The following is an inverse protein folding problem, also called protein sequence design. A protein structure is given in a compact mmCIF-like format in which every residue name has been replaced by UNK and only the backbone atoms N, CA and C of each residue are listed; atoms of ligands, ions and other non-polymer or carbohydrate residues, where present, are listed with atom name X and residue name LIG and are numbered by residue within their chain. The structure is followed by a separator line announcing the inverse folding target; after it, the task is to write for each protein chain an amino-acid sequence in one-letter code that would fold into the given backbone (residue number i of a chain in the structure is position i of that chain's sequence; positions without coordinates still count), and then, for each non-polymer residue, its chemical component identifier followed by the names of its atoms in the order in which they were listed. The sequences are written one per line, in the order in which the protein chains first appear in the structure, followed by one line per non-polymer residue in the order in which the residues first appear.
data_IF_330678279780
#
_entry.id   IF_330678279780
#
_cell.length_a   1.000
_cell.length_b   1.000
_cell.length_c   1.000
_cell.angle_alpha   90.00
_cell.angle_beta   90.00
_cell.angle_gamma   90.00
#
_symmetry.space_group_name_H-M   'P 1'
#
loop_
_entity.id
_entity.type
_entity.pdbx_description
1 polymer ?
#
# COMPACT_ATOMS: atom_id res chain seq x y z
N UNK A 1 33.45 42.99 -7.59
CA UNK A 1 33.55 42.31 -6.18
C UNK A 1 32.19 43.24 -5.48
N UNK A 2 31.53 41.47 -4.78
CA UNK A 2 30.25 41.74 -4.28
C UNK A 2 29.23 40.73 -5.26
N UNK A 3 29.46 39.48 -5.01
CA UNK A 3 28.25 38.72 -5.56
C UNK A 3 28.19 38.50 -4.10
N UNK A 4 26.86 38.46 -3.97
CA UNK A 4 26.10 38.00 -2.49
C UNK A 4 25.34 36.55 -2.44
N UNK A 5 26.42 35.46 -2.08
CA UNK A 5 25.76 34.15 -1.74
C UNK A 5 24.77 34.36 -0.99
N UNK A 6 23.64 33.57 -2.11
CA UNK A 6 22.09 33.34 -1.11
C UNK A 6 22.38 32.21 -0.52
N UNK A 7 22.20 32.17 0.67
CA UNK A 7 21.72 32.18 2.17
C UNK A 7 20.79 30.80 2.22
N UNK A 8 21.21 29.69 1.47
CA UNK A 8 20.00 28.64 2.13
C UNK A 8 20.76 27.97 3.19
N UNK A 9 19.69 27.61 4.00
CA UNK A 9 19.55 27.24 5.52
C UNK A 9 20.22 25.63 5.28
N UNK A 10 21.53 25.05 5.29
CA UNK A 10 22.01 23.94 5.28
C UNK A 10 22.16 23.21 7.02
N UNK A 11 20.83 22.83 7.45
CA UNK A 11 21.05 21.97 8.81
C UNK A 11 21.69 20.98 8.26
N UNK A 12 22.81 20.68 8.99
CA UNK A 12 23.73 19.05 8.91
C UNK A 12 22.51 18.13 9.56
N UNK A 13 22.92 17.00 8.51
CA UNK A 13 22.04 15.60 9.18
C UNK A 13 23.11 15.00 10.72
N UNK A 14 21.99 14.58 11.61
CA UNK A 14 22.27 14.47 12.58
C UNK A 14 23.80 13.01 12.39
N UNK A 15 24.52 13.18 13.17
CA UNK A 15 25.76 11.91 13.03
C UNK A 15 25.07 10.97 13.53
N UNK A 16 24.03 11.06 13.73
CA UNK A 16 23.45 8.52 14.12
C UNK A 16 22.99 8.62 12.79
N UNK A 17 21.90 9.71 11.83
CA UNK A 17 21.93 8.99 10.57
C UNK A 17 22.76 8.96 9.64
N UNK A 18 23.75 9.66 9.94
CA UNK A 18 25.29 9.96 8.84
C UNK A 18 25.88 8.02 8.98
N UNK A 19 26.36 7.98 10.21
CA UNK A 19 26.62 6.27 10.89
C UNK A 19 25.67 5.43 9.94
N UNK A 20 24.16 5.48 9.86
CA UNK A 20 23.45 4.73 9.46
C UNK A 20 23.43 4.25 7.77
N UNK A 21 23.54 5.66 7.28
CA UNK A 21 23.42 6.20 5.81
C UNK A 21 24.96 5.68 5.10
N UNK A 22 26.23 5.37 6.33
CA UNK A 22 27.31 4.90 5.62
C UNK A 22 27.13 3.47 5.88
N UNK A 23 26.62 2.93 7.22
CA UNK A 23 26.18 1.69 7.56
C UNK A 23 25.90 0.28 6.25
N UNK A 24 24.90 1.25 5.47
CA UNK A 24 23.54 0.46 4.50
C UNK A 24 24.44 1.03 3.32
N UNK A 25 25.48 1.85 3.21
CA UNK A 25 26.11 2.41 1.87
C UNK A 25 25.25 3.33 0.89
N UNK A 26 24.38 4.12 1.44
CA UNK A 26 23.52 4.91 1.13
C UNK A 26 24.00 6.46 1.27
N UNK A 27 24.12 7.30 -0.21
CA UNK A 27 24.93 8.02 -0.39
C UNK A 27 23.94 9.27 0.61
N UNK A 28 24.59 10.21 1.88
CA UNK A 28 23.82 11.63 2.25
C UNK A 28 23.28 12.72 1.60
N UNK A 29 23.85 13.23 0.43
CA UNK A 29 23.69 13.82 -0.37
C UNK A 29 22.10 13.63 -0.83
N UNK A 30 21.67 12.05 -1.04
CA UNK A 30 20.17 11.83 -1.15
C UNK A 30 18.86 12.94 -0.68
N UNK A 31 19.04 13.50 1.09
CA UNK A 31 18.73 14.05 1.44
C UNK A 31 19.14 15.61 1.52
N UNK A 32 20.20 15.91 0.97
CA UNK A 32 20.33 17.12 1.19
C UNK A 32 19.44 17.83 -0.21
N UNK A 33 18.68 16.98 -1.06
CA UNK A 33 17.89 17.50 -1.89
C UNK A 33 15.76 17.80 -1.66
N UNK A 34 15.88 17.81 0.01
CA UNK A 34 14.82 17.88 0.75
C UNK A 34 13.74 18.67 0.23
N UNK A 35 14.55 20.15 -0.02
CA UNK A 35 13.35 21.24 -0.33
C UNK A 35 13.05 21.30 -1.88
N UNK A 36 14.05 20.25 -2.63
CA UNK A 36 13.61 20.35 -3.79
C UNK A 36 12.99 19.30 -4.52
N UNK A 37 12.05 18.49 -3.74
CA UNK A 37 11.45 17.41 -4.28
C UNK A 37 9.88 18.06 -4.25
N UNK A 38 9.19 18.27 -5.47
CA UNK A 38 8.12 18.50 -5.39
C UNK A 38 6.94 17.63 -5.07
N UNK A 39 5.54 18.37 -4.62
CA UNK A 39 4.53 17.57 -4.34
C UNK A 39 3.96 17.18 -5.04
N UNK A 40 3.36 15.60 -5.00
CA UNK A 40 2.91 15.06 -6.14
C UNK A 40 1.43 14.91 -6.28
N UNK A 41 0.32 15.06 -7.11
CA UNK A 41 -0.87 14.88 -6.89
C UNK A 41 -1.37 13.88 -7.93
N UNK A 42 -2.81 13.34 -7.71
CA UNK A 42 -3.27 12.21 -8.78
C UNK A 42 -4.51 12.94 -9.14
N UNK A 43 -4.47 13.04 -10.20
CA UNK A 43 -6.02 13.62 -11.03
C UNK A 43 -6.47 11.91 -11.08
N UNK A 44 -7.97 12.23 -10.16
CA UNK A 44 -9.25 11.29 -10.54
C UNK A 44 -9.58 11.12 -12.23
N UNK A 45 -9.74 9.69 -12.53
CA UNK A 45 -10.03 9.83 -13.70
C UNK A 45 -11.35 10.30 -14.14
N UNK A 46 -11.31 10.81 -15.25
CA UNK A 46 -12.49 11.72 -15.78
C UNK A 46 -12.47 13.03 -15.62
N UNK A 47 -11.98 13.67 -15.00
CA UNK A 47 -11.12 14.99 -14.57
C UNK A 47 -10.75 15.66 -15.44
N UNK A 48 -10.33 14.93 -16.65
CA UNK A 48 -8.63 15.62 -17.82
C UNK A 48 -9.46 16.94 -18.43
N UNK A 49 -10.64 17.61 -18.49
CA UNK A 49 -11.19 18.46 -19.17
C UNK A 49 -10.98 19.83 -17.42
N UNK A 50 -10.75 19.65 -16.32
CA UNK A 50 -10.90 20.42 -15.40
C UNK A 50 -9.49 20.60 -14.96
N UNK A 51 -8.55 20.45 -15.58
CA UNK A 51 -6.87 20.92 -15.14
C UNK A 51 -6.90 22.65 -15.10
N UNK A 52 -7.49 23.73 -15.68
CA UNK A 52 -7.62 24.80 -16.11
C UNK A 52 -7.99 25.48 -14.98
N UNK A 53 -9.28 25.00 -14.48
CA UNK A 53 -9.79 25.05 -13.44
C UNK A 53 -9.28 24.92 -11.72
N UNK A 54 -8.42 23.74 -12.09
CA UNK A 54 -7.73 22.96 -10.78
C UNK A 54 -6.51 24.11 -10.36
N UNK A 55 -6.33 24.40 -11.59
CA UNK A 55 -4.63 25.16 -11.38
C UNK A 55 -5.01 26.64 -10.99
N UNK A 56 -6.32 27.03 -11.03
CA UNK A 56 -7.07 28.10 -10.67
C UNK A 56 -7.20 28.39 -9.23
N UNK A 57 -7.93 27.41 -9.01
CA UNK A 57 -8.14 26.90 -7.79
C UNK A 57 -7.25 26.79 -6.69
N UNK A 58 -5.85 26.17 -7.21
CA UNK A 58 -4.83 25.83 -6.24
C UNK A 58 -3.94 27.22 -6.24
N UNK A 59 -3.94 28.02 -7.50
CA UNK A 59 -3.09 29.07 -7.65
C UNK A 59 -1.86 28.69 -8.28
N UNK A 60 -1.60 27.44 -8.51
CA UNK A 60 -0.46 26.87 -9.02
C UNK A 60 -0.62 26.22 -10.45
N UNK A 61 0.02 26.18 -11.28
CA UNK A 61 -0.37 25.22 -12.72
C UNK A 61 0.89 24.08 -12.19
N UNK A 62 -0.32 23.40 -13.00
CA UNK A 62 0.60 21.65 -12.46
C UNK A 62 1.10 20.82 -13.50
N UNK A 63 2.29 20.77 -13.48
CA UNK A 63 3.16 20.18 -14.19
C UNK A 63 2.85 18.57 -14.36
N UNK A 64 3.01 18.14 -15.83
CA UNK A 64 2.86 16.48 -16.06
C UNK A 64 3.58 16.17 -15.34
N UNK A 65 3.31 14.54 -15.09
CA UNK A 65 4.68 13.33 -14.68
C UNK A 65 4.33 12.57 -15.72
N UNK A 66 5.00 12.84 -17.05
CA UNK A 66 4.99 11.82 -18.46
C UNK A 66 5.05 10.35 -18.48
N UNK A 67 5.96 10.38 -17.29
CA UNK A 67 5.84 8.58 -16.91
C UNK A 67 4.92 7.98 -16.28
N UNK A 68 4.20 8.68 -15.54
CA UNK A 68 2.89 8.35 -14.94
C UNK A 68 1.59 8.60 -15.30
N UNK A 69 0.72 8.31 -15.34
CA UNK A 69 -0.31 8.93 -16.46
C UNK A 69 -1.32 9.32 -14.96
N UNK A 70 -2.60 10.44 -15.47
CA UNK A 70 -3.09 11.30 -14.20
C UNK A 70 -1.96 11.90 -13.07
N UNK A 71 -0.89 11.69 -13.00
CA UNK A 71 -0.04 12.59 -12.38
C UNK A 71 0.48 13.59 -12.45
N UNK A 72 0.66 14.78 -11.53
CA UNK A 72 1.00 16.10 -11.32
C UNK A 72 1.57 16.39 -10.18
N UNK A 73 2.96 17.40 -10.43
CA UNK A 73 3.70 17.38 -9.40
C UNK A 73 3.54 19.04 -8.97
N UNK A 74 3.81 19.61 -8.58
CA UNK A 74 3.25 20.54 -7.54
C UNK A 74 4.71 21.55 -6.98
N UNK A 75 4.75 22.53 -6.79
CA UNK A 75 5.95 23.07 -5.70
C UNK A 75 5.83 22.35 -4.42
N UNK A 76 6.96 22.40 -3.63
CA UNK A 76 6.68 21.24 -2.23
C UNK A 76 5.97 22.69 -0.62
N UNK A 77 5.40 23.69 -1.25
CA UNK A 77 5.22 24.34 -0.26
C UNK A 77 3.33 24.51 -0.87
N UNK A 78 3.26 24.43 -1.71
CA UNK A 78 1.39 24.05 -2.52
C UNK A 78 0.85 23.24 -1.09
N UNK A 79 0.00 24.01 -0.83
CA UNK A 79 -1.26 22.78 0.11
C UNK A 79 -2.29 22.74 -0.59
N UNK A 80 -2.90 21.67 -1.24
CA UNK A 80 -4.46 21.43 -2.07
C UNK A 80 -5.24 21.04 -0.86
N UNK A 81 -5.13 21.09 0.27
CA UNK A 81 -6.03 20.69 1.83
C UNK A 81 -7.37 21.80 1.37
N UNK A 82 -7.05 22.75 1.18
CA UNK A 82 -7.91 24.16 1.02
C UNK A 82 -8.83 24.67 0.01
N UNK A 83 -8.17 23.87 -0.72
CA UNK A 83 -8.88 23.47 -2.40
C UNK A 83 -9.91 23.03 -2.68
N UNK A 84 -11.21 23.77 -3.94
CA UNK A 84 -12.01 23.11 -4.03
C UNK A 84 -11.96 21.57 -4.78
N UNK A 85 -11.21 21.89 -5.12
CA UNK A 85 -10.58 20.48 -6.18
C UNK A 85 -10.54 19.75 -5.72
N UNK A 86 -9.52 19.80 -4.41
CA UNK A 86 -9.36 18.44 -3.44
C UNK A 86 -10.51 18.06 -2.46
N UNK A 87 -11.55 19.17 -2.10
CA UNK A 87 -12.33 19.07 -1.15
C UNK A 87 -13.44 18.36 -1.87
N UNK A 88 -13.83 18.82 -3.65
CA UNK A 88 -14.54 18.07 -3.99
C UNK A 88 -14.14 16.26 -4.63
N UNK A 89 -12.48 15.88 -4.28
CA UNK A 89 -12.59 14.28 -4.64
C UNK A 89 -11.97 13.99 -6.18
N UNK A 90 -12.01 15.58 -7.05
CA UNK A 90 -11.16 16.08 -7.80
C UNK A 90 -9.53 15.30 -7.89
N UNK A 91 -9.16 15.42 -7.52
CA UNK A 91 -7.70 15.37 -6.52
C UNK A 91 -7.34 15.16 -5.80
N UNK A 92 -6.11 13.81 -5.10
CA UNK A 92 -5.46 13.26 -4.05
C UNK A 92 -4.10 13.67 -4.00
N UNK A 93 -3.66 13.65 -3.16
CA UNK A 93 -1.85 13.87 -2.75
C UNK A 93 -1.61 12.18 -2.84
N UNK A 94 -0.57 11.66 -3.55
CA UNK A 94 0.31 10.69 -3.36
C UNK A 94 1.56 10.71 -4.19
N UNK A 95 2.38 10.64 -3.45
CA UNK A 95 4.02 10.35 -4.24
C UNK A 95 3.89 9.20 -5.52
N UNK A 96 4.79 9.97 -6.27
CA UNK A 96 5.05 9.46 -7.49
C UNK A 96 5.31 8.25 -7.47
N UNK A 97 6.15 7.49 -6.69
CA UNK A 97 6.98 6.37 -6.44
C UNK A 97 5.59 5.12 -5.87
N UNK A 98 5.11 5.68 -5.04
CA UNK A 98 3.50 5.24 -4.38
C UNK A 98 2.79 4.65 -5.71
N UNK A 99 2.80 5.40 -6.63
CA UNK A 99 1.87 5.31 -7.73
C UNK A 99 2.09 4.35 -8.74
N UNK A 100 3.90 4.71 -9.00
CA UNK A 100 4.49 3.55 -9.64
C UNK A 100 4.61 2.28 -9.05
N UNK A 101 4.05 1.98 -7.68
CA UNK A 101 4.39 0.67 -7.02
C UNK A 101 2.55 0.02 -7.83
N UNK A 102 1.64 1.29 -7.79
CA UNK A 102 0.26 0.69 -8.06
C UNK A 102 0.17 -0.03 -9.33
N UNK A 103 0.94 0.96 -10.45
CA UNK A 103 0.66 0.76 -12.06
C UNK A 103 1.58 -0.25 -12.16
N UNK A 104 2.64 -0.58 -11.39
CA UNK A 104 3.29 -2.05 -11.37
C UNK A 104 2.47 -3.46 -11.40
N UNK A 105 1.76 -3.16 -10.64
CA UNK A 105 0.18 -4.12 -10.66
C UNK A 105 -0.37 -4.94 -11.92
N UNK A 106 0.08 -4.01 -12.79
CA UNK A 106 -0.80 -4.23 -13.82
C UNK A 106 -2.63 -4.53 -13.93
N UNK A 107 -3.16 -3.69 -12.98
CA UNK A 107 -4.85 -3.69 -13.06
C UNK A 107 -5.41 -4.09 -14.16
N UNK A 108 -6.39 -4.64 -14.05
CA UNK A 108 -7.48 -4.62 -15.42
C UNK A 108 -8.86 -4.68 -14.62
N UNK A 109 -9.42 -4.06 -15.41
CA UNK A 109 -10.98 -4.09 -15.12
C UNK A 109 -12.03 -5.73 -14.59
N UNK A 110 -12.43 -5.80 -13.72
CA UNK A 110 -12.69 -6.96 -13.24
C UNK A 110 -12.12 -7.85 -12.23
N UNK A 111 -10.48 -7.48 -12.27
CA UNK A 111 -9.23 -7.71 -11.08
C UNK A 111 -10.23 -7.79 -9.59
N UNK A 112 -9.96 -8.75 -8.85
CA UNK A 112 -9.81 -9.40 -7.18
C UNK A 112 -8.44 -8.93 -6.66
N UNK A 113 -8.23 -7.30 -6.12
CA UNK A 113 -7.38 -6.55 -5.66
C UNK A 113 -6.78 -7.06 -4.46
N UNK A 114 -6.16 -7.33 -3.52
CA UNK A 114 -5.67 -7.59 -2.06
C UNK A 114 -4.74 -6.30 -1.68
N UNK A 115 -5.18 -5.42 -0.91
CA UNK A 115 -3.67 -4.71 -0.52
C UNK A 115 -3.70 -5.06 1.28
N UNK A 116 -2.63 -5.48 1.21
CA UNK A 116 -2.17 -6.13 2.94
C UNK A 116 -1.79 -5.22 3.81
N UNK A 117 -1.58 -3.86 3.77
CA UNK A 117 -1.02 -2.94 4.40
C UNK A 117 -1.89 -1.53 3.99
N UNK A 118 -3.41 -1.75 3.83
CA UNK A 118 -3.63 -0.41 3.34
C UNK A 118 -3.97 0.47 3.44
N UNK A 119 -3.76 0.65 4.72
CA UNK A 119 -3.72 2.57 5.13
C UNK A 119 -2.61 3.07 5.13
N UNK A 120 -2.87 4.32 4.97
CA UNK A 120 -3.54 5.26 4.99
C UNK A 120 -4.91 5.20 3.87
N UNK A 121 -4.64 4.67 2.99
CA UNK A 121 -5.65 4.30 1.92
C UNK A 121 -5.70 4.87 0.24
N UNK A 122 -4.14 5.88 0.27
CA UNK A 122 -4.10 6.58 -0.98
C UNK A 122 -3.39 5.73 -1.74
N UNK A 123 -2.73 4.32 -1.80
CA UNK A 123 -2.57 3.19 -2.81
C UNK A 123 -3.91 2.64 -2.89
N UNK A 124 -4.84 2.44 -1.99
CA UNK A 124 -5.88 1.29 -1.99
C UNK A 124 -7.01 2.72 -3.39
N UNK A 125 -7.24 4.14 -2.94
CA UNK A 125 -8.23 4.54 -3.80
C UNK A 125 -7.81 4.57 -5.20
N UNK A 126 -6.16 4.40 -5.95
CA UNK A 126 -5.96 4.59 -6.75
C UNK A 126 -5.72 2.71 -7.67
N UNK A 127 -6.17 1.96 -6.39
CA UNK A 127 -6.33 0.53 -7.06
C UNK A 127 -8.00 0.69 -7.24
N UNK A 128 -8.40 1.01 -6.67
CA UNK A 128 -10.27 1.33 -7.23
C UNK A 128 -10.58 1.85 -8.54
N UNK A 129 -9.53 3.40 -8.43
CA UNK A 129 -9.80 4.08 -9.77
C UNK A 129 -8.91 2.95 -11.01
N UNK A 130 -8.33 1.99 -10.90
CA UNK A 130 -7.90 1.40 -12.25
C UNK A 130 -9.03 0.32 -12.25
N UNK A 131 -9.58 -0.44 -11.25
CA UNK A 131 -10.70 -1.48 -11.41
C UNK A 131 -11.88 -1.04 -12.14
N UNK A 132 -12.16 0.78 -12.18
CA UNK A 132 -13.35 0.73 -12.34
C UNK A 132 -14.62 0.28 -12.18
N UNK A 133 -15.68 -0.55 -13.21
CA UNK A 133 -16.95 -0.60 -12.56
C UNK A 133 -17.01 -2.32 -12.22
N UNK A 134 -16.13 -3.06 -12.49
CA UNK A 134 -15.94 -4.51 -12.21
C UNK A 134 -14.93 -5.07 -11.32
N UNK A 135 -15.53 -6.06 -10.51
CA UNK A 135 -13.83 -6.63 -9.62
C UNK A 135 -14.21 -6.30 -8.10
N UNK A 136 -13.16 -6.51 -7.50
CA UNK A 136 -13.38 -6.40 -5.82
C UNK A 136 -11.88 -5.69 -5.10
N UNK A 137 -11.77 -4.82 -4.15
CA UNK A 137 -10.92 -4.65 -3.38
C UNK A 137 -10.87 -5.12 -1.68
N UNK A 138 -9.95 -5.99 -1.63
CA UNK A 138 -9.77 -6.05 0.13
C UNK A 138 -8.69 -4.97 0.22
N UNK A 139 -8.96 -4.22 1.94
CA UNK A 139 -8.27 -3.83 2.34
C UNK A 139 -7.75 -4.14 3.41
N UNK A 140 -6.72 -4.51 4.13
CA UNK A 140 -6.47 -5.11 5.51
C UNK A 140 -5.34 -3.92 6.19
N UNK A 141 -5.59 -3.80 7.27
CA UNK A 141 -4.09 -2.92 7.97
C UNK A 141 -4.55 -4.03 10.00
N UNK A 142 -3.41 -3.30 10.85
CA UNK A 142 -3.99 -3.44 11.64
C UNK A 142 -3.89 -2.75 12.48
N UNK A 143 -4.02 -1.14 12.29
CA UNK A 143 -4.11 0.09 12.60
C UNK A 143 -5.93 0.62 12.48
N UNK A 144 -6.60 0.14 13.37
CA UNK A 144 -8.06 0.47 12.87
C UNK A 144 -8.19 1.59 13.03
N UNK A 145 -7.58 3.04 13.98
CA UNK A 145 -7.45 4.27 13.84
C UNK A 145 -7.14 4.72 12.50
N UNK A 146 -6.43 4.11 11.45
CA UNK A 146 -5.38 4.17 10.48
C UNK A 146 -6.40 3.77 9.28
N UNK A 147 -7.21 2.85 9.22
CA UNK A 147 -8.00 2.76 8.83
C UNK A 147 -9.65 3.22 8.28
N UNK A 148 -9.59 3.95 9.58
CA UNK A 148 -10.81 4.87 9.67
C UNK A 148 -10.44 5.84 8.67
N UNK A 149 -9.44 6.91 8.73
CA UNK A 149 -8.67 7.27 7.66
C UNK A 149 -9.22 7.15 6.38
N UNK A 150 -9.03 5.63 5.71
CA UNK A 150 -9.01 5.00 4.56
C UNK A 150 -10.30 5.11 4.23
N UNK A 151 -11.24 5.21 5.12
CA UNK A 151 -12.78 4.75 4.85
C UNK A 151 -13.01 6.61 4.83
N UNK A 152 -12.40 7.06 5.40
CA UNK A 152 -12.86 8.54 5.19
C UNK A 152 -12.61 9.26 3.88
N UNK A 153 -11.27 8.61 3.45
CA UNK A 153 -10.39 8.97 2.00
C UNK A 153 -11.91 8.31 0.57
N UNK A 154 -12.17 6.92 1.09
CA UNK A 154 -12.70 6.06 -0.26
C UNK A 154 -14.14 6.68 -0.07
N UNK A 155 -15.16 7.43 1.20
CA UNK A 155 -16.14 8.21 1.38
C UNK A 155 -16.44 9.28 0.76
N UNK A 156 -14.75 10.19 0.73
CA UNK A 156 -14.43 11.53 -0.10
C UNK A 156 -14.46 11.56 -1.67
N UNK A 157 -13.76 10.24 -1.88
CA UNK A 157 -13.55 9.96 -3.38
C UNK A 157 -14.49 9.60 -4.18
N UNK A 158 -15.52 8.91 -3.36
CA UNK A 158 -16.56 8.18 -3.56
C UNK A 158 -16.20 7.03 -4.14
N UNK A 159 -15.16 6.19 -3.45
CA UNK A 159 -14.48 5.12 -4.22
C UNK A 159 -15.27 3.59 -3.33
N UNK A 160 -15.73 3.77 -2.43
CA UNK A 160 -15.87 3.20 -1.50
C UNK A 160 -16.66 1.10 -1.92
N UNK A 161 -17.83 1.71 -2.86
CA UNK A 161 -18.70 0.68 -3.45
C UNK A 161 -17.73 -0.98 -3.61
N UNK A 162 -16.92 -0.89 -4.64
CA UNK A 162 -16.09 -2.00 -4.85
C UNK A 162 -15.27 -2.33 -3.69
N UNK A 163 -15.11 -1.88 -2.37
CA UNK A 163 -14.08 -2.10 -1.41
C UNK A 163 -14.74 -2.59 -0.02
N UNK A 164 -13.68 -3.55 0.35
CA UNK A 164 -14.24 -3.86 1.60
C UNK A 164 -12.83 -3.72 3.24
N UNK A 165 -13.07 -3.28 3.85
CA UNK A 165 -11.90 -3.04 4.34
C UNK A 165 -11.42 -4.18 5.98
N UNK A 166 -10.73 -4.76 6.50
CA UNK A 166 -10.77 -5.22 7.25
C UNK A 166 -9.56 -5.25 8.29
N UNK A 167 -9.82 -5.39 9.34
CA UNK A 167 -8.53 -4.69 10.82
C UNK A 167 -8.21 -6.83 11.20
N UNK A 168 -6.90 -6.65 10.42
CA UNK A 168 -6.47 -7.99 10.75
C UNK A 168 -5.13 -7.69 10.68
N UNK A 169 -4.21 -9.08 11.33
CA UNK A 169 -3.18 -9.00 11.06
C UNK A 169 -2.60 -9.24 9.59
N UNK A 170 -2.21 -8.71 8.55
CA UNK A 170 -1.39 -8.95 7.16
C UNK A 170 -0.76 -10.20 7.52
N UNK A 171 -0.27 -11.03 7.89
CA UNK A 171 0.89 -12.04 7.92
C UNK A 171 -0.15 -13.37 8.08
N UNK A 172 -1.41 -13.20 8.99
CA UNK A 172 -2.23 -14.21 9.03
C UNK A 172 -3.53 -14.07 8.16
N UNK A 173 -3.63 -13.01 7.78
CA UNK A 173 -5.21 -12.63 7.17
C UNK A 173 -5.31 -14.23 6.11
N UNK A 174 -6.37 -14.59 5.86
CA UNK A 174 -6.81 -15.77 4.70
C UNK A 174 -8.28 -15.68 4.32
N UNK A 175 -8.80 -14.34 4.37
CA UNK A 175 -9.89 -14.37 3.52
C UNK A 175 -10.05 -14.24 1.85
N UNK A 176 -10.63 -15.32 1.24
CA UNK A 176 -10.42 -14.83 0.02
C UNK A 176 -11.05 -14.16 -1.02
N UNK A 177 -11.05 -13.41 -2.10
CA UNK A 177 -11.99 -12.61 -2.98
C UNK A 177 -13.33 -13.26 -2.75
N UNK A 178 -14.87 -12.27 -2.83
CA UNK A 178 -15.75 -12.63 -2.95
C UNK A 178 -16.15 -12.35 -4.29
N UNK A 179 -16.35 -13.47 -5.31
CA UNK A 179 -17.13 -13.52 -6.36
C UNK A 179 -18.33 -13.27 -6.23
N UNK A 180 -19.18 -12.80 -6.82
CA UNK A 180 -20.73 -12.15 -6.75
C UNK A 180 -21.54 -13.52 -7.10
N UNK A 181 -21.31 -14.52 -7.63
CA UNK A 181 -22.11 -15.66 -8.21
C UNK A 181 -22.56 -16.42 -7.07
N UNK A 182 -22.17 -16.64 -5.89
CA UNK A 182 -22.40 -17.35 -4.67
C UNK A 182 -24.02 -17.12 -3.99
N UNK A 183 -24.68 -16.51 -4.53
CA UNK A 183 -25.77 -16.03 -3.76
C UNK A 183 -26.94 -17.49 -3.83
N UNK A 184 -26.93 -18.12 -2.73
CA UNK A 184 -27.67 -19.34 -2.54
C UNK A 184 -29.18 -18.43 -1.75
N UNK A 185 -30.33 -18.81 -2.46
CA UNK A 185 -31.68 -18.54 -1.97
C UNK A 185 -31.75 -19.35 -0.16
N UNK A 186 -31.19 -19.14 0.35
CA UNK A 186 -31.65 -19.18 1.99
C UNK A 186 -32.42 -18.61 2.86
N UNK A 187 -33.08 -18.61 2.82
CA UNK A 187 -34.16 -17.50 3.63
C UNK A 187 -33.88 -18.09 5.00
N UNK A 188 -32.55 -18.13 6.25
CA UNK A 188 -32.78 -17.54 7.36
C UNK A 188 -31.36 -17.42 7.68
N UNK A 189 -30.95 -16.30 7.97
CA UNK A 189 -29.88 -15.99 9.23
C UNK A 189 -30.18 -14.56 8.94
N UNK A 190 -28.91 -13.47 9.70
CA UNK A 190 -28.96 -12.31 10.06
C UNK A 190 -27.67 -11.73 8.90
N UNK A 191 -28.23 -11.71 7.31
CA UNK A 191 -27.50 -11.66 6.23
C UNK A 191 -26.78 -9.65 6.67
N UNK A 192 -26.20 -9.87 6.07
CA UNK A 192 -25.05 -7.97 5.67
C UNK A 192 -25.88 -7.70 4.86
N UNK A 193 -26.50 -5.94 5.28
CA UNK A 193 -27.24 -5.44 4.52
C UNK A 193 -26.75 -4.20 3.78
N UNK A 194 -27.00 -3.54 2.66
CA UNK A 194 -26.29 -2.18 2.37
C UNK A 194 -25.58 -1.51 3.72
N UNK A 195 -24.28 -1.21 3.68
CA UNK A 195 -23.65 -0.78 4.38
C UNK A 195 -24.52 0.51 4.77
N UNK A 196 -24.83 1.08 6.11
CA UNK A 196 -24.40 2.32 6.48
C UNK A 196 -23.47 2.85 7.51
N UNK A 197 -23.34 4.49 7.80
CA UNK A 197 -22.53 4.78 9.03
C UNK A 197 -23.13 5.07 10.12
N UNK A 198 -25.25 4.80 10.08
CA UNK A 198 -24.95 4.50 11.41
C UNK A 198 -25.11 3.63 12.13
N UNK A 199 -24.14 2.97 13.37
CA UNK A 199 -23.95 2.33 14.36
C UNK A 199 -25.22 1.53 14.99
N UNK A 200 -25.88 0.41 15.41
CA UNK A 200 -26.82 0.43 16.03
C UNK A 200 -26.01 0.90 17.75
N UNK A 201 -27.21 1.61 17.99
CA UNK A 201 -27.36 2.10 19.86
C UNK A 201 -26.58 0.75 20.78
N UNK A 202 -26.89 -0.33 20.44
CA UNK A 202 -26.36 -1.31 21.32
C UNK A 202 -24.57 -1.86 21.12
N UNK A 203 -24.24 -1.61 19.63
CA UNK A 203 -23.02 -1.74 19.65
C UNK A 203 -22.30 -0.47 20.07
N UNK A 204 -22.47 0.53 20.14
CA UNK A 204 -22.13 1.79 20.85
C UNK A 204 -21.85 1.65 21.74
N UNK A 205 -23.12 0.92 22.68
CA UNK A 205 -23.06 0.49 24.32
C UNK A 205 -21.79 -0.07 24.62
N UNK A 206 -21.49 -1.59 23.79
CA UNK A 206 -20.71 -2.13 23.92
C UNK A 206 -19.69 -1.93 24.64
N UNK A 207 -19.17 -0.78 22.90
CA UNK A 207 -17.74 -0.38 22.69
C UNK A 207 -17.31 0.54 23.86
N UNK A 208 -18.51 1.51 24.70
CA UNK A 208 -18.20 2.38 25.62
C UNK A 208 -17.95 1.53 26.76
N UNK A 209 -18.51 0.22 27.35
CA UNK A 209 -18.31 -0.83 28.34
C UNK A 209 -16.98 -1.13 27.77
N UNK A 210 -16.79 -1.53 26.49
CA UNK A 210 -14.92 -1.72 26.82
C UNK A 210 -13.91 -1.04 27.08
N UNK A 211 -14.31 0.49 26.37
CA UNK A 211 -13.32 1.60 26.70
C UNK A 211 -13.50 2.02 28.21
N UNK A 212 -14.72 2.23 28.91
CA UNK A 212 -14.16 2.10 30.24
C UNK A 212 -13.91 1.53 31.49
N UNK A 213 -13.72 -0.57 31.07
CA UNK A 213 -13.15 -1.48 31.53
C UNK A 213 -11.58 -1.57 31.56
N UNK A 214 -11.05 -0.39 30.50
CA UNK A 214 -9.16 0.05 30.26
C UNK A 214 -8.76 -1.27 29.64
N UNK A 215 -9.58 -2.18 28.54
CA UNK A 215 -9.11 -3.23 27.81
C UNK A 215 -8.22 -2.29 26.67
N UNK A 216 -7.58 -2.00 26.97
CA UNK A 216 -6.62 -1.36 25.89
C UNK A 216 -5.77 -3.39 24.76
N UNK A 217 -6.78 -3.21 24.13
CA UNK A 217 -7.17 -5.09 23.39
C UNK A 217 -5.43 -4.53 22.91
N UNK A 218 -4.44 -4.92 23.09
CA UNK A 218 -3.01 -6.11 22.42
C UNK A 218 -3.81 -6.86 21.75
N UNK A 219 -3.44 -6.41 19.98
CA UNK A 219 -3.81 -7.09 19.30
C UNK A 219 -3.44 -9.21 19.15
N UNK A 220 -4.21 -9.83 19.54
CA UNK A 220 -3.68 -11.30 20.00
C UNK A 220 -3.70 -11.74 18.43
N UNK A 221 -2.80 -12.72 17.94
CA UNK A 221 -2.62 -13.35 16.95
C UNK A 221 -3.72 -13.86 15.81
N UNK A 222 -4.48 -14.41 17.35
CA UNK A 222 -5.82 -15.72 16.93
C UNK A 222 -7.07 -15.07 16.72
N UNK A 223 -7.13 -13.49 16.60
CA UNK A 223 -8.37 -12.60 16.27
C UNK A 223 -9.12 -12.73 14.53
N UNK A 224 -10.25 -13.15 14.92
CA UNK A 224 -10.50 -13.10 13.18
C UNK A 224 -11.03 -11.94 13.08
N UNK A 225 -10.85 -11.57 11.56
CA UNK A 225 -10.28 -10.25 11.08
C UNK A 225 -12.15 -9.71 10.86
N UNK A 226 -11.54 -7.86 11.58
CA UNK A 226 -12.78 -7.46 11.80
C UNK A 226 -13.23 -6.66 10.64
N UNK A 227 -14.17 -6.97 10.32
CA UNK A 227 -15.10 -5.95 8.89
C UNK A 227 -15.33 -4.85 9.20
N UNK A 228 -14.91 -3.56 9.10
CA UNK A 228 -15.32 -2.37 9.63
C UNK A 228 -16.21 -1.45 8.35
N UNK A 229 -16.41 -1.97 7.14
CA UNK A 229 -16.08 -1.31 6.06
C UNK A 229 -16.46 -2.29 5.03
N UNK A 230 -17.91 -2.12 3.70
CA UNK A 230 -18.04 -2.68 2.58
C UNK A 230 -18.79 -1.83 2.01
N UNK A 231 -18.52 -1.65 0.44
CA UNK A 231 -19.71 -1.49 -0.32
C UNK A 231 -20.36 -1.80 -0.98
N UNK A 232 -21.40 -1.71 -1.91
CA UNK A 232 -22.60 -2.06 -2.25
C UNK A 232 -22.29 -3.02 -3.07
N UNK A 233 -21.16 -3.60 -4.32
CA UNK A 233 -20.69 -4.19 -4.67
C UNK A 233 -19.70 -4.20 -4.59
N UNK A 234 -18.83 -4.57 -2.99
CA UNK A 234 -17.73 -5.63 -2.37
C UNK A 234 -17.90 -6.94 -2.03
N UNK A 235 -19.38 -7.29 -3.16
CA UNK A 235 -19.49 -8.83 -2.61
C UNK A 235 -20.02 -9.17 -1.52
N UNK A 236 -19.86 -8.63 -0.18
CA UNK A 236 -20.63 -8.75 1.09
C UNK A 236 -22.22 -8.46 1.49
N UNK A 237 -22.68 -7.87 0.75
CA UNK A 237 -24.04 -8.00 0.88
C UNK A 237 -24.82 -9.18 0.30
N UNK A 238 -25.45 -9.29 1.27
CA UNK A 238 -26.27 -10.31 0.60
C UNK A 238 -25.45 -12.07 1.41
N UNK A 239 -25.00 -11.84 1.89
CA UNK A 239 -23.84 -13.08 2.41
C UNK A 239 -24.15 -13.10 4.59
N UNK A 240 -24.23 -14.11 4.69
CA UNK A 240 -24.23 -14.44 5.92
C UNK A 240 -22.77 -14.32 6.75
N UNK A 241 -22.49 -13.70 8.08
CA UNK A 241 -21.44 -14.14 8.71
C UNK A 241 -20.63 -15.33 8.03
N UNK A 242 -21.18 -16.52 8.15
CA UNK A 242 -20.51 -17.90 8.36
C UNK A 242 -19.89 -17.91 6.70
N UNK A 243 -20.86 -17.44 5.60
CA UNK A 243 -19.89 -17.59 4.31
C UNK A 243 -19.02 -16.50 3.90
N UNK A 244 -19.30 -14.90 4.80
CA UNK A 244 -17.68 -14.17 4.49
C UNK A 244 -16.66 -14.73 5.45
N UNK A 245 -16.90 -15.28 6.34
CA UNK A 245 -15.75 -15.64 6.95
C UNK A 245 -14.75 -17.52 6.67
N UNK A 246 -16.10 -17.92 5.57
CA UNK A 246 -15.26 -19.34 5.35
C UNK A 246 -13.72 -19.66 4.88
N UNK A 247 -12.94 -20.04 5.85
CA UNK A 247 -11.51 -20.19 5.55
C UNK A 247 -11.73 -21.25 4.34
N UNK A 248 -10.67 -21.08 3.16
CA UNK A 248 -10.72 -22.01 2.60
C UNK A 248 -9.17 -22.85 2.38
N UNK A 249 -9.51 -24.38 2.10
CA UNK A 249 -8.25 -24.87 2.38
C UNK A 249 -7.00 -24.06 0.87
N UNK A 250 -5.31 -25.07 1.01
CA UNK A 250 -4.72 -24.67 0.30
C UNK A 250 -4.70 -24.77 -1.38
N UNK A 251 -5.69 -25.87 -2.00
CA UNK A 251 -5.84 -26.30 -3.25
C UNK A 251 -6.74 -25.48 -3.88
N UNK A 252 -7.28 -24.64 -3.16
CA UNK A 252 -8.37 -23.62 -4.26
C UNK A 252 -8.13 -22.57 -3.97
N UNK A 253 -6.89 -21.85 -3.05
CA UNK A 253 -6.12 -20.92 -3.62
C UNK A 253 -5.82 -20.77 -5.11
N UNK A 254 -5.75 -21.58 -5.37
CA UNK A 254 -4.21 -21.74 -6.64
C UNK A 254 -5.16 -21.18 -8.01
N UNK A 255 -6.79 -21.33 -7.81
CA UNK A 255 -7.95 -20.77 -8.78
C UNK A 255 -8.91 -19.61 -8.07
N UNK A 256 -9.18 -19.32 -6.89
CA UNK A 256 -9.93 -18.67 -6.15
C UNK A 256 -9.15 -17.83 -5.51
N UNK A 257 -7.57 -17.30 -5.21
CA UNK A 257 -7.31 -16.25 -5.07
C UNK A 257 -7.41 -14.87 -5.57
N UNK A 258 -6.26 -14.18 -4.51
CA UNK A 258 -6.69 -13.17 -5.29
C UNK A 258 -5.86 -13.01 -6.82
N UNK A 259 -6.32 -11.47 -7.82
CA UNK A 259 -5.63 -11.37 -8.85
C UNK A 259 -4.54 -10.66 -9.52
N UNK A 260 -4.75 -10.07 -8.17
CA UNK A 260 -3.42 -8.90 -7.57
C UNK A 260 -3.06 -8.95 -6.48
N UNK A 261 -1.86 -8.76 -6.03
CA UNK A 261 -1.90 -8.28 -4.26
C UNK A 261 -0.48 -7.44 -4.61
N UNK A 262 -1.00 -6.52 -3.67
CA UNK A 262 -0.36 -5.32 -2.61
C UNK A 262 0.30 -5.27 -1.55
N UNK A 263 1.41 -5.79 -1.43
CA UNK A 263 2.18 -5.61 -0.25
C UNK A 263 2.99 -4.31 0.01
N UNK A 264 2.50 -2.66 0.64
CA UNK A 264 3.66 -2.07 0.41
C UNK A 264 3.49 -2.04 2.43
N UNK A 265 4.94 -2.75 2.61
CA UNK A 265 5.44 -3.25 3.86
C UNK A 265 5.29 -2.33 5.03
N UNK A 266 5.48 -2.18 6.15
CA UNK A 266 5.57 -1.30 7.33
C UNK A 266 6.81 -1.22 6.99
N UNK A 267 8.11 -0.20 7.17
CA UNK A 267 8.97 0.25 6.66
C UNK A 267 10.29 1.28 7.67
N UNK A 268 10.81 1.28 7.86
CA UNK A 268 11.72 2.10 8.68
C UNK A 268 11.40 3.60 8.36
N UNK A 269 11.14 3.46 6.93
CA UNK A 269 10.52 5.20 6.37
C UNK A 269 11.68 6.04 5.69
N UNK A 270 13.02 5.74 6.02
CA UNK A 270 14.61 5.86 5.44
C UNK A 270 14.26 6.67 4.04
N UNK A 271 13.53 5.73 3.23
CA UNK A 271 13.81 6.75 1.89
C UNK A 271 12.36 7.77 1.80
N UNK A 272 11.61 8.03 3.04
CA UNK A 272 11.07 9.24 3.19
C UNK A 272 11.04 10.50 3.35
N UNK A 273 11.90 11.80 2.47
CA UNK A 273 12.30 12.92 3.37
C UNK A 273 11.27 13.53 3.91
N UNK A 274 9.76 13.21 4.05
CA UNK A 274 9.15 14.15 4.73
C UNK A 274 8.76 13.40 6.09
N UNK A 275 9.45 12.41 6.25
CA UNK A 275 9.36 11.66 7.29
C UNK A 275 10.60 11.84 8.15
N UNK A 276 11.41 11.60 7.72
CA UNK A 276 12.83 12.59 8.57
C UNK A 276 12.54 13.52 9.27
N UNK A 277 12.08 14.91 7.99
CA UNK A 277 11.62 16.02 8.38
C UNK A 277 10.70 16.08 9.77
N UNK A 278 9.96 15.18 9.60
CA UNK A 278 9.11 15.19 10.99
C UNK A 278 9.92 14.60 12.11
N UNK A 279 10.41 13.82 12.20
CA UNK A 279 11.65 13.63 13.14
C UNK A 279 12.33 14.87 14.05
N UNK A 280 12.61 15.37 12.85
CA UNK A 280 13.02 16.94 13.66
C UNK A 280 12.10 17.39 14.23
N UNK A 281 10.76 17.51 14.31
CA UNK A 281 10.35 17.80 15.10
C UNK A 281 9.35 17.39 16.42
N UNK A 282 9.98 15.68 15.71
CA UNK A 282 9.18 14.82 17.05
C UNK A 282 10.18 14.24 18.19
N UNK A 283 11.55 14.53 17.81
CA UNK A 283 12.80 14.45 18.59
C UNK A 283 13.32 13.08 17.85
N UNK A 284 14.51 13.88 17.89
CA UNK A 284 15.61 12.18 17.05
C UNK A 284 15.99 11.07 18.37
N UNK A 285 15.93 11.02 19.09
CA UNK A 285 15.59 9.81 20.39
C UNK A 285 13.88 8.86 19.53
N UNK A 286 12.83 9.34 19.04
CA UNK A 286 12.33 8.79 18.08
C UNK A 286 12.78 8.03 17.09
N UNK A 287 13.79 8.78 16.61
CA UNK A 287 13.79 8.28 15.15
C UNK A 287 15.33 7.18 15.24
N UNK A 288 16.35 7.03 16.66
CA UNK A 288 17.08 6.10 16.86
C UNK A 288 16.10 4.77 17.24
N UNK A 289 15.16 5.26 17.70
CA UNK A 289 14.10 3.88 18.26
C UNK A 289 13.53 3.51 16.81
N UNK A 290 13.00 4.08 16.17
CA UNK A 290 12.45 3.20 14.95
C UNK A 290 13.41 3.22 13.46
N UNK A 291 14.92 3.50 13.45
CA UNK A 291 15.80 3.45 11.89
C UNK A 291 16.74 2.73 12.51
N UNK A 292 17.60 2.92 13.47
CA UNK A 292 18.49 2.95 13.97
C UNK A 292 18.82 2.07 14.76
N UNK A 293 17.78 1.01 15.82
CA UNK A 293 17.98 -0.19 16.24
C UNK A 293 17.97 -1.49 15.62
N UNK A 294 19.16 -1.94 15.74
CA UNK A 294 19.00 -3.29 14.73
C UNK A 294 17.98 -4.42 14.73
N UNK A 295 17.96 -4.44 16.15
CA UNK A 295 17.08 -5.40 16.45
C UNK A 295 15.59 -5.53 16.60
N UNK A 296 14.79 -4.06 16.43
CA UNK A 296 13.97 -3.60 15.35
C UNK A 296 14.08 -3.82 13.63
N UNK A 297 15.10 -3.91 13.14
CA UNK A 297 15.48 -3.63 11.34
C UNK A 297 15.40 -5.58 11.26
N UNK A 298 15.90 -6.12 12.15
CA UNK A 298 15.76 -7.48 12.00
C UNK A 298 14.17 -8.12 11.90
N UNK A 299 13.86 -7.28 12.65
CA UNK A 299 12.55 -7.84 13.56
C UNK A 299 11.12 -7.29 12.30
N UNK A 300 11.67 -6.17 11.69
CA UNK A 300 10.95 -5.45 10.76
C UNK A 300 11.63 -6.57 9.23
N UNK A 301 12.85 -7.05 8.95
CA UNK A 301 12.64 -7.50 7.95
C UNK A 301 11.92 -8.71 8.04
N UNK A 302 11.69 -9.61 9.17
CA UNK A 302 11.07 -10.99 9.51
C UNK A 302 9.58 -10.58 9.32
N UNK A 303 9.27 -9.59 10.09
CA UNK A 303 7.41 -8.97 9.55
C UNK A 303 6.95 -8.73 7.84
N UNK A 304 8.02 -8.16 7.64
CA UNK A 304 8.25 -8.31 5.79
C UNK A 304 8.07 -9.47 4.67
N UNK A 305 9.48 -10.30 5.19
CA UNK A 305 8.72 -11.62 4.60
C UNK A 305 7.58 -12.31 5.37
N UNK A 306 7.22 -12.13 6.25
CA UNK A 306 6.24 -12.82 6.85
C UNK A 306 4.99 -12.47 6.11
N UNK A 307 4.74 -11.10 6.00
CA UNK A 307 3.59 -10.15 4.87
C UNK A 307 3.82 -10.69 3.42
N UNK A 308 4.78 -10.53 2.95
CA UNK A 308 4.93 -11.30 1.45
C UNK A 308 4.85 -12.92 1.06
N UNK A 309 5.37 -13.54 1.90
CA UNK A 309 4.74 -14.64 2.09
C UNK A 309 3.27 -15.11 2.22
N UNK A 310 2.45 -14.03 3.20
CA UNK A 310 0.79 -14.39 2.94
C UNK A 310 0.47 -13.61 1.97
N UNK A 311 0.98 -12.81 1.32
CA UNK A 311 0.40 -12.40 -0.09
C UNK A 311 0.39 -13.03 -0.93
N UNK A 312 1.86 -13.40 -0.77
CA UNK A 312 1.72 -14.33 -2.02
C UNK A 312 1.05 -16.05 -1.94
N UNK A 313 0.74 -16.33 -1.09
CA UNK A 313 -0.25 -17.17 -0.34
C UNK A 313 -1.05 -17.05 -0.95
N UNK A 314 -1.84 -15.91 -1.21
CA UNK A 314 -3.58 -15.53 -0.98
C UNK A 314 -3.23 -15.53 -2.57
N UNK A 315 -2.37 -15.10 -3.51
CA UNK A 315 -2.37 -14.78 -4.83
C UNK A 315 -2.61 -16.02 -5.80
N UNK A 316 -3.52 -16.20 -6.65
CA UNK A 316 -3.90 -17.32 -7.60
C UNK A 316 -2.81 -17.48 -7.90
N UNK A 317 -2.52 -18.74 -9.19
CA UNK A 317 -1.76 -19.40 -10.48
C UNK A 317 -1.57 -18.02 -11.31
N UNK A 318 -0.44 -16.87 -12.15
CA UNK A 318 -0.93 -16.22 -13.04
C UNK A 318 -0.92 -14.89 -12.70
N UNK A 319 -1.79 -14.48 -11.20
CA UNK A 319 -2.11 -13.42 -10.63
C UNK A 319 -0.55 -12.91 -10.58
N UNK A 320 -0.48 -11.35 -9.88
CA UNK A 320 0.56 -10.36 -9.97
C UNK A 320 0.61 -10.13 -8.72
N UNK A 321 1.87 -9.84 -7.89
CA UNK A 321 1.97 -9.30 -6.33
C UNK A 321 2.89 -8.63 -6.49
N UNK A 322 2.96 -7.12 -6.51
CA UNK A 322 3.79 -6.15 -5.89
C UNK A 322 4.20 -6.22 -4.41
N UNK A 323 5.47 -6.22 -4.13
CA UNK A 323 6.43 -6.36 -3.12
C UNK A 323 6.70 -4.33 -2.82
N UNK A 324 6.89 -3.75 -2.16
CA UNK A 324 6.99 -2.42 -2.45
C UNK A 324 7.35 -1.67 -0.49
N UNK A 325 8.27 -1.50 -0.79
CA UNK A 325 8.71 -0.37 0.81
C UNK A 325 8.98 0.67 0.60
N UNK A 326 8.96 1.46 1.39
CA UNK A 326 9.54 2.79 1.62
C UNK A 326 11.25 3.79 2.21
N UNK A 327 11.46 2.35 2.28
CA UNK A 327 13.10 2.02 2.43
C UNK A 327 14.30 2.26 1.36
N UNK A 328 15.58 2.20 1.90
CA UNK A 328 16.78 2.60 1.06
C UNK A 328 17.44 1.37 1.52
N UNK A 329 17.06 0.75 2.45
CA UNK A 329 18.53 -0.67 3.04
C UNK A 329 18.17 -1.28 2.48
N UNK A 330 18.80 -2.07 2.15
CA UNK A 330 19.16 -3.46 1.70
C UNK A 330 18.58 -4.58 2.41
N UNK A 331 18.56 -4.70 3.36
CA UNK A 331 18.17 -5.50 4.33
C UNK A 331 16.55 -6.15 4.43
N UNK A 332 16.13 -4.81 4.18
CA UNK A 332 14.23 -4.34 4.27
C UNK A 332 13.70 -4.98 2.64
N UNK A 333 14.58 -4.85 1.72
CA UNK A 333 14.48 -5.09 0.46
C UNK A 333 14.77 -6.54 -0.39
N UNK A 334 15.80 -6.48 -0.78
CA UNK A 334 16.59 -7.39 -1.95
C UNK A 334 16.96 -8.66 -0.56
N UNK A 335 17.44 -8.22 0.41
CA UNK A 335 17.97 -9.48 1.45
C UNK A 335 15.80 -10.12 2.11
N UNK A 336 14.56 -9.49 1.55
CA UNK A 336 13.89 -10.23 1.99
C UNK A 336 13.37 -10.86 1.07
N UNK A 337 13.67 -9.64 -0.57
CA UNK A 337 13.17 -10.83 -1.69
C UNK A 337 14.20 -11.97 -1.85
N UNK A 338 15.02 -11.88 -1.84
CA UNK A 338 16.18 -13.53 -2.01
C UNK A 338 15.48 -14.58 -1.32
N UNK A 339 15.60 -13.89 0.30
CA UNK A 339 15.06 -15.08 1.43
C UNK A 339 13.63 -15.52 0.74
N UNK A 340 12.36 -14.50 0.22
CA UNK A 340 11.07 -15.53 0.01
C UNK A 340 11.64 -15.82 -1.82
N UNK A 341 12.25 -15.89 -2.06
CA UNK A 341 12.56 -16.04 -3.88
C UNK A 341 13.09 -17.72 -3.18
N UNK A 342 14.29 -17.92 -2.32
CA UNK A 342 14.79 -19.31 -1.71
C UNK A 342 13.68 -20.38 -0.98
N UNK A 343 12.50 -19.21 -0.42
CA UNK A 343 11.32 -20.17 0.51
C UNK A 343 10.51 -20.58 -0.34
N UNK A 344 10.31 -19.83 -2.01
CA UNK A 344 8.99 -20.09 -2.57
C UNK A 344 9.55 -20.38 -3.68
N UNK A 345 9.64 -21.90 -4.05
CA UNK A 345 9.83 -22.33 -5.81
C UNK A 345 8.52 -21.82 -6.96
N UNK A 346 7.47 -21.42 -6.55
CA UNK A 346 6.59 -21.17 -6.88
C UNK A 346 6.58 -19.52 -7.54
N UNK A 347 7.30 -18.61 -7.40
CA UNK A 347 7.56 -17.35 -7.09
C UNK A 347 8.84 -17.66 -8.48
N UNK A 348 8.25 -16.25 -9.28
CA UNK A 348 9.15 -15.64 -10.05
C UNK A 348 8.79 -14.47 -10.19
N UNK A 349 10.47 -13.33 -10.15
CA UNK A 349 10.48 -11.95 -10.51
C UNK A 349 10.00 -11.72 -11.87
N UNK A 350 9.08 -10.70 -12.10
CA UNK A 350 8.51 -10.20 -13.61
C UNK A 350 9.02 -8.81 -13.69
N UNK A 351 9.51 -8.72 -14.67
CA UNK A 351 9.92 -7.15 -15.16
C UNK A 351 8.77 -7.06 -15.62
N UNK A 352 9.28 -5.48 -15.11
CA UNK A 352 8.08 -3.88 -14.97
C UNK A 352 8.32 -3.37 -16.61
N UNK A 353 7.72 -3.77 -17.58
CA UNK A 353 7.45 -3.23 -18.83
C UNK A 353 7.21 -1.48 -18.83
N UNK A 354 6.14 -1.04 -18.05
CA UNK A 354 6.23 0.42 -17.70
C UNK A 354 7.33 1.17 -16.65
N UNK A 355 8.04 0.47 -16.60
CA UNK A 355 9.15 1.19 -15.72
C UNK A 355 10.74 1.38 -16.75
N UNK A 356 10.47 0.92 -17.79
CA UNK A 356 11.63 1.26 -19.13
C UNK A 356 11.52 2.72 -19.44
N UNK A 357 10.07 3.72 -19.20
CA UNK A 357 9.97 4.74 -18.46
C UNK A 357 10.11 5.88 -17.44
N UNK A 358 10.46 5.07 -16.58
CA UNK A 358 10.25 5.53 -15.07
C UNK A 358 11.72 5.61 -14.71
N UNK A 359 11.92 7.20 -14.25
CA UNK A 359 12.97 7.98 -13.56
C UNK A 359 13.73 6.84 -12.32
N UNK A 360 13.56 5.69 -12.54
CA UNK A 360 14.18 4.69 -10.96
C UNK A 360 15.67 4.09 -11.96
N UNK A 361 16.20 3.88 -11.02
CA UNK A 361 17.01 2.53 -11.13
C UNK A 361 17.56 1.22 -10.60
N UNK A 362 17.85 -0.25 -11.10
CA UNK A 362 17.92 -1.11 -11.12
C UNK A 362 18.15 -1.26 -9.08
N UNK A 363 17.79 -2.30 -8.72
CA UNK A 363 17.71 -2.98 -7.50
C UNK A 363 18.87 -3.69 -7.81
N UNK A 364 19.88 -4.30 -6.17
CA UNK A 364 21.16 -5.26 -6.42
C UNK A 364 20.73 -6.64 -7.48
N UNK A 365 18.96 -6.97 -7.04
CA UNK A 365 18.65 -7.81 -7.96
C UNK A 365 17.38 -8.01 -9.09
N UNK A 366 18.09 -8.53 -10.12
CA UNK A 366 17.48 -8.29 -11.47
C UNK A 366 16.28 -7.90 -11.42
N UNK A 367 14.96 -7.36 -12.31
CA UNK A 367 13.67 -7.18 -12.23
C UNK A 367 13.20 -6.11 -11.10
N UNK A 368 13.91 -5.94 -10.19
CA UNK A 368 13.90 -5.14 -8.81
C UNK A 368 14.14 -3.31 -9.27
N UNK A 369 12.98 -2.58 -8.82
CA UNK A 369 13.31 -0.96 -8.71
C UNK A 369 13.70 -0.37 -7.97
N UNK A 370 14.29 0.84 -7.84
CA UNK A 370 14.77 1.76 -6.69
C UNK A 370 14.34 3.14 -7.30
N UNK A 371 13.20 3.73 -6.60
CA UNK A 371 13.61 5.32 -6.63
C UNK A 371 13.85 6.01 -5.22
N UNK A 372 14.70 7.24 -6.09
CA UNK A 372 15.65 7.71 -5.38
C UNK A 372 15.29 9.57 -5.32
N UNK A 373 15.64 10.34 -4.07
CA UNK A 373 15.24 11.58 -4.44
C UNK A 373 16.23 12.51 -5.50
N UNK A 374 17.09 11.54 -5.55
CA UNK A 374 18.35 12.49 -6.60
C UNK A 374 17.85 12.29 -8.28
N UNK A 375 17.80 11.21 -8.54
CA UNK A 375 17.24 10.05 -9.87
C UNK A 375 15.63 10.14 -10.25
N UNK A 376 14.92 10.22 -9.04
CA UNK A 376 13.56 10.19 -9.17
C UNK A 376 12.72 11.44 -8.88
N UNK A 377 13.38 12.73 -8.72
CA UNK A 377 12.64 13.35 -7.42
C UNK A 377 11.42 12.84 -6.96
N UNK A 378 11.32 12.04 -6.61
CA UNK A 378 9.91 11.73 -5.32
C UNK A 378 10.67 11.34 -4.07
N UNK A 379 10.02 10.41 -3.68
CA UNK A 379 10.15 9.69 -2.21
C UNK A 379 11.19 8.56 -3.18
N UNK A 380 11.77 8.56 -1.77
CA UNK A 380 12.88 6.89 -2.11
C UNK A 380 11.73 5.42 -1.71
N UNK A 381 11.59 4.85 -2.65
CA UNK A 381 10.41 3.17 -3.05
C UNK A 381 11.69 2.17 -3.55
N UNK A 382 11.68 1.15 -2.93
CA UNK A 382 12.05 -0.35 -3.62
C UNK A 382 10.50 -1.09 -4.16
N UNK A 383 10.65 -1.45 -5.29
CA UNK A 383 9.76 -2.25 -5.95
C UNK A 383 9.71 -3.74 -6.72
N UNK A 384 8.91 -4.51 -5.91
CA UNK A 384 9.53 -6.05 -6.92
C UNK A 384 8.30 -6.33 -7.15
N UNK A 385 7.90 -6.97 -8.10
CA UNK A 385 6.93 -7.94 -9.04
C UNK A 385 7.15 -9.07 -9.29
N UNK A 386 6.22 -9.91 -8.52
CA UNK A 386 6.13 -11.20 -8.70
C UNK A 386 4.91 -11.84 -9.51
N UNK A 387 5.24 -13.26 -10.22
CA UNK A 387 4.15 -14.19 -10.43
C UNK A 387 4.00 -15.84 -9.85
N UNK A 388 2.88 -16.30 -9.88
CA UNK A 388 3.11 -17.22 -9.67
C UNK A 388 2.69 -18.33 -10.50
N UNK A 389 3.69 -19.24 -10.43
CA UNK A 389 3.62 -20.28 -11.37
C UNK A 389 2.65 -21.77 -10.99
N UNK A 390 2.38 -21.87 -12.02
CA UNK A 390 1.67 -23.87 -11.22
C UNK A 390 2.57 -24.71 -11.60
N UNK A 391 2.78 -25.37 -10.40
CA UNK A 391 3.44 -26.40 -10.05
C UNK A 391 3.22 -27.59 -10.82
N UNK A 392 3.61 -27.87 -11.39
CA UNK A 392 3.13 -29.25 -12.10
C UNK A 392 3.40 -30.34 -11.32
N UNK A 393 2.44 -31.11 -10.74
CA UNK A 393 3.04 -32.46 -9.52
C UNK A 393 3.77 -33.20 -11.33
N UNK A 394 4.73 -33.88 -10.45
CA UNK A 394 4.95 -34.80 -11.38
C UNK A 394 3.97 -36.03 -11.51
N UNK A 395 3.62 -36.69 -12.42
CA UNK A 395 3.05 -38.08 -12.15
C UNK A 395 3.78 -39.11 -12.23
N UNK A 396 4.31 -39.89 -10.93
CA UNK A 396 5.11 -40.93 -10.60
C UNK A 396 4.45 -41.69 -11.57
N UNK A 397 5.76 -42.18 -12.59
CA UNK A 397 5.50 -43.35 -13.30
C UNK A 397 6.19 -44.04 -12.75
N UNK A 398 5.27 -45.11 -12.17
CA UNK A 398 5.29 -46.12 -11.39
C UNK A 398 4.91 -47.04 -12.80
N UNK A 399 6.94 -47.61 -12.91
CA UNK A 399 7.56 -48.48 -13.61
C UNK A 399 6.70 -50.27 -12.50
N UNK A 400 5.95 -50.50 -13.34
CA UNK A 400 5.81 -51.57 -13.18
C UNK A 400 6.40 -52.96 -13.96
N UNK A 401 7.47 -53.07 -13.63
CA UNK A 401 8.07 -54.48 -13.88
C UNK A 401 9.32 -55.23 -13.07
#
# INVERSE_FOLDING_TARGET
MDDAEANSSRFPLPEALLDFLNQNGINPSIYAASDSIPRYIRLKPGNDGTIEEIEADIGCKLEKVYWLPDFYHLPPDVRIASSKAYRQGMIYGIDAASGAAVSALDISVGDHVLDLCAAPGAKLCMILDCLGSDGTVTGVDVAKHRLAACRSMLLKYGLGDHCRLFVADGTTFSLLPIKANALSETQSDSVYKEWNSRRPWKERKREAIARENGSCKVFQPTQEPELIFYGRNSGVVGLTRNELYQMVHCDNVYELGYDKVLVDAECTHDGSIKHIQKFEQWGWTTFRRRVLEAERTDDLAILQLQLLTNGFRLLKVGGFLVYSTCSLTVAQNEDVVDKFLSENSSAELVEIEAAKSWPCKNGRIPKTLRFDPLTSRTSGLFVAKFTKLAIQKEQGWHLHK
#
